data_IF_630236872749
#
_entry.id   IF_630236872749
#
_cell.length_a   1.000
_cell.length_b   1.000
_cell.length_c   1.000
_cell.angle_alpha   90.00
_cell.angle_beta   90.00
_cell.angle_gamma   90.00
#
_symmetry.space_group_name_H-M   'P 1'
#
loop_
_entity.id
_entity.type
_entity.pdbx_description
1 polymer ?
#
# COMPACT_ATOMS: atom_id res chain seq x y z
N UNK A 1 53.69 14.01 40.13
CA UNK A 1 54.61 12.86 40.43
C UNK A 1 54.14 12.59 41.62
N UNK A 2 54.46 10.37 41.69
CA UNK A 2 54.54 10.10 42.75
C UNK A 2 53.57 9.87 43.93
N UNK A 3 52.54 9.18 44.31
CA UNK A 3 52.41 8.20 45.15
C UNK A 3 50.85 7.50 45.12
N UNK A 4 50.26 6.70 44.50
CA UNK A 4 49.61 6.08 44.69
C UNK A 4 49.00 4.68 43.23
N UNK A 5 50.68 4.57 42.91
CA UNK A 5 50.76 3.62 41.84
C UNK A 5 51.43 1.80 42.41
N UNK A 6 51.56 1.72 43.39
CA UNK A 6 52.28 0.48 43.94
C UNK A 6 51.44 -0.88 44.90
N UNK A 7 50.23 -0.26 45.03
CA UNK A 7 49.34 -2.06 45.73
C UNK A 7 48.34 -2.80 44.81
N UNK A 8 48.37 -2.95 43.92
CA UNK A 8 47.78 -3.90 43.02
C UNK A 8 48.47 -4.49 42.00
N UNK A 9 49.21 -5.36 42.46
CA UNK A 9 49.75 -5.69 41.16
C UNK A 9 48.82 -6.63 39.77
N UNK A 10 49.40 -6.45 38.58
CA UNK A 10 48.94 -6.78 37.08
C UNK A 10 48.59 -8.50 37.19
N UNK A 11 47.20 -8.58 38.13
CA UNK A 11 46.72 -9.58 38.71
C UNK A 11 45.15 -9.65 38.14
N UNK A 12 44.50 -9.39 37.31
CA UNK A 12 42.85 -10.26 37.67
C UNK A 12 42.17 -9.98 35.92
N UNK A 13 43.18 -10.13 34.87
CA UNK A 13 42.59 -10.42 33.49
C UNK A 13 42.45 -11.36 32.83
N UNK A 14 42.62 -12.60 33.83
CA UNK A 14 41.87 -13.96 33.30
C UNK A 14 40.71 -14.57 34.00
N UNK A 15 40.09 -14.23 34.32
CA UNK A 15 38.67 -14.71 34.28
C UNK A 15 37.51 -14.41 33.94
N UNK A 16 37.32 -12.91 33.62
CA UNK A 16 36.85 -11.97 32.77
C UNK A 16 35.87 -12.44 31.43
N UNK A 17 35.39 -13.85 31.36
CA UNK A 17 34.85 -13.65 30.16
C UNK A 17 34.79 -12.57 28.85
N UNK A 18 35.05 -12.98 27.54
CA UNK A 18 35.34 -12.42 26.37
C UNK A 18 33.80 -10.99 26.62
N UNK A 19 32.80 -11.40 27.46
CA UNK A 19 31.70 -10.97 27.56
C UNK A 19 31.81 -9.53 28.45
N UNK A 20 32.52 -10.30 29.81
CA UNK A 20 32.49 -9.29 30.83
C UNK A 20 33.67 -8.15 30.39
N UNK A 21 34.73 -8.35 29.39
CA UNK A 21 35.41 -7.39 28.90
C UNK A 21 34.85 -6.63 28.11
N UNK A 22 33.94 -6.90 27.43
CA UNK A 22 32.97 -5.72 26.21
C UNK A 22 32.19 -5.22 27.14
N UNK A 23 31.87 -5.41 28.40
CA UNK A 23 30.89 -4.70 29.48
C UNK A 23 31.52 -3.76 30.16
N UNK A 24 32.51 -4.30 30.42
CA UNK A 24 33.66 -2.64 31.13
C UNK A 24 34.29 -2.05 30.58
N UNK A 25 34.64 -2.84 29.03
CA UNK A 25 34.72 -1.45 27.76
C UNK A 25 33.79 -0.60 26.75
N UNK A 26 32.29 -1.18 27.29
CA UNK A 26 31.29 -0.13 26.65
C UNK A 26 30.10 -0.26 27.90
N UNK A 27 30.02 0.79 29.17
CA UNK A 27 29.10 0.30 30.17
C UNK A 27 27.90 1.13 29.32
N UNK A 28 27.68 1.43 28.32
CA UNK A 28 26.58 2.11 27.30
C UNK A 28 25.85 0.51 26.87
N UNK A 29 26.33 -0.15 26.49
CA UNK A 29 26.06 -1.93 26.00
C UNK A 29 24.77 -2.36 26.57
N UNK A 30 25.05 -2.38 28.35
CA UNK A 30 23.44 -3.02 29.08
C UNK A 30 22.47 -2.11 28.87
N UNK A 31 22.70 -1.02 28.97
CA UNK A 31 20.90 0.26 28.92
C UNK A 31 20.81 0.05 27.27
N UNK A 32 21.23 -0.07 26.40
CA UNK A 32 21.12 -0.20 25.03
C UNK A 32 20.09 -1.67 24.46
N UNK A 33 20.81 -2.56 25.70
CA UNK A 33 20.10 -3.68 25.22
C UNK A 33 19.39 -3.75 26.30
N UNK A 34 18.53 -3.57 27.45
CA UNK A 34 17.73 -3.34 27.94
C UNK A 34 16.45 -2.53 26.95
N UNK A 35 16.98 -1.57 26.15
CA UNK A 35 15.83 -0.38 25.74
C UNK A 35 15.74 -0.95 24.87
N UNK A 36 16.19 -1.74 23.81
CA UNK A 36 16.34 -2.84 22.58
C UNK A 36 15.42 -4.07 22.99
N UNK A 37 15.23 -4.50 24.26
CA UNK A 37 14.44 -6.00 24.86
C UNK A 37 12.88 -5.34 24.67
N UNK A 38 13.30 -3.78 25.24
CA UNK A 38 11.75 -3.42 26.13
C UNK A 38 10.77 -2.83 24.32
N UNK A 39 11.63 -2.62 23.50
CA UNK A 39 11.18 -2.35 22.20
C UNK A 39 10.44 -3.52 21.61
N UNK A 40 11.02 -4.27 22.39
CA UNK A 40 11.22 -5.82 20.71
C UNK A 40 9.30 -6.17 21.93
N UNK A 41 10.36 -6.53 23.22
CA UNK A 41 8.85 -7.33 23.95
C UNK A 41 7.72 -6.49 23.74
N UNK A 42 7.58 -5.36 23.74
CA UNK A 42 6.32 -4.55 23.64
C UNK A 42 5.60 -4.80 22.13
N UNK A 43 6.58 -4.77 20.88
CA UNK A 43 5.95 -4.75 19.85
C UNK A 43 5.60 -6.37 19.65
N UNK A 44 6.31 -7.53 20.04
CA UNK A 44 6.44 -8.96 20.40
C UNK A 44 4.88 -9.10 21.16
N UNK A 45 4.83 -8.71 22.42
CA UNK A 45 3.38 -8.63 23.02
C UNK A 45 2.34 -8.07 22.36
N UNK A 46 2.16 -6.45 21.67
CA UNK A 46 1.36 -6.53 20.67
C UNK A 46 1.10 -7.39 19.40
N UNK A 47 2.14 -7.85 18.69
CA UNK A 47 2.15 -9.13 17.42
C UNK A 47 1.09 -9.87 18.31
N UNK A 48 1.38 -10.44 19.75
CA UNK A 48 0.75 -11.66 19.74
C UNK A 48 -0.76 -11.28 20.46
N UNK A 49 -1.38 -9.75 20.74
CA UNK A 49 -2.93 -9.73 21.37
C UNK A 49 -3.08 -9.31 19.73
N UNK A 50 -3.02 -9.05 18.69
CA UNK A 50 -3.49 -8.60 17.56
C UNK A 50 -3.71 -10.58 16.98
N UNK A 51 -2.36 -10.85 17.03
CA UNK A 51 -2.99 -12.60 16.71
C UNK A 51 -2.15 -12.81 15.55
N UNK A 52 -1.82 -14.14 15.05
CA UNK A 52 -1.03 -14.13 13.27
C UNK A 52 -2.46 -13.53 12.53
N UNK A 53 -2.26 -13.24 11.48
CA UNK A 53 -2.94 -13.30 9.81
C UNK A 53 -4.44 -14.22 10.35
N UNK A 54 -5.68 -14.28 10.31
CA UNK A 54 -6.85 -15.51 10.06
C UNK A 54 -6.42 -16.37 9.00
N UNK A 55 -6.62 -17.53 9.57
CA UNK A 55 -5.94 -18.28 8.39
C UNK A 55 -7.12 -18.85 7.09
N UNK A 56 -6.64 -19.41 6.45
CA UNK A 56 -7.67 -19.46 4.97
C UNK A 56 -8.74 -20.28 4.90
N UNK A 57 -9.82 -19.90 4.87
CA UNK A 57 -11.02 -20.88 5.14
C UNK A 57 -10.97 -21.92 4.00
N UNK A 58 -11.54 -23.02 4.23
CA UNK A 58 -12.13 -23.78 2.78
C UNK A 58 -12.86 -22.88 1.84
N UNK A 59 -11.82 -22.83 0.79
CA UNK A 59 -11.84 -22.34 -0.90
C UNK A 59 -13.02 -23.12 -1.73
N UNK A 60 -14.05 -22.70 -1.80
CA UNK A 60 -14.80 -23.36 -2.66
C UNK A 60 -14.90 -22.44 -4.06
N UNK A 61 -14.93 -23.05 -5.70
CA UNK A 61 -15.53 -22.62 -6.62
C UNK A 61 -16.72 -22.04 -6.27
N UNK A 62 -16.68 -20.65 -6.60
CA UNK A 62 -18.02 -19.60 -6.59
C UNK A 62 -17.98 -18.88 -7.65
N UNK A 63 -19.35 -19.26 -8.34
CA UNK A 63 -20.16 -18.31 -9.77
C UNK A 63 -20.12 -17.18 -9.36
N UNK A 64 -21.14 -16.61 -7.89
CA UNK A 64 -21.36 -15.44 -8.21
C UNK A 64 -20.31 -14.57 -6.87
N UNK A 65 -20.04 -13.08 -7.36
CA UNK A 65 -19.09 -12.27 -6.68
C UNK A 65 -19.52 -12.07 -4.84
N UNK A 66 -18.25 -11.91 -4.64
CA UNK A 66 -19.11 -12.16 -2.68
C UNK A 66 -19.34 -10.96 -2.31
N UNK A 67 -20.44 -11.03 -1.61
CA UNK A 67 -21.18 -9.86 -0.97
C UNK A 67 -20.49 -8.98 -0.10
N UNK A 68 -20.71 -7.86 0.06
CA UNK A 68 -19.73 -6.87 1.32
C UNK A 68 -20.48 -6.81 2.45
N UNK A 69 -21.20 -7.40 2.82
CA UNK A 69 -22.26 -7.47 3.82
C UNK A 69 -21.81 -7.64 5.41
N UNK A 70 -20.78 -8.15 5.79
CA UNK A 70 -19.91 -7.75 6.77
C UNK A 70 -18.85 -7.16 6.58
N UNK A 71 -18.29 -5.87 6.25
CA UNK A 71 -17.16 -5.24 5.34
C UNK A 71 -17.69 -4.04 5.49
N UNK A 72 -18.82 -4.02 5.12
CA UNK A 72 -19.64 -2.56 4.88
C UNK A 72 -20.18 -1.87 6.40
N UNK A 73 -20.51 -0.64 6.31
CA UNK A 73 -20.87 -0.01 7.60
C UNK A 73 -21.90 -0.03 7.74
N UNK A 74 -22.70 -0.37 6.57
CA UNK A 74 -24.30 -0.66 6.32
C UNK A 74 -24.95 -2.13 6.71
N UNK A 75 -25.77 -1.79 7.62
CA UNK A 75 -26.54 -3.31 8.04
C UNK A 75 -27.39 -3.94 6.61
N UNK A 76 -26.50 -5.21 6.60
CA UNK A 76 -27.45 -6.00 6.55
C UNK A 76 -28.40 -6.30 5.00
N UNK A 77 -29.22 -5.36 5.02
CA UNK A 77 -30.45 -5.20 4.52
C UNK A 77 -29.89 -5.03 2.55
N UNK A 78 -29.39 -4.46 2.34
CA UNK A 78 -28.93 -3.65 0.85
C UNK A 78 -27.31 -4.63 0.51
N UNK A 79 -27.33 -6.16 0.82
CA UNK A 79 -25.98 -6.45 0.33
C UNK A 79 -26.20 -6.72 -0.67
N UNK A 80 -25.29 -5.68 -1.37
CA UNK A 80 -24.72 -5.35 -3.07
C UNK A 80 -23.28 -6.35 -3.16
N UNK A 81 -23.34 -7.15 -4.67
CA UNK A 81 -22.29 -7.60 -4.27
C UNK A 81 -20.94 -6.71 -4.98
N UNK A 82 -19.74 -7.67 -4.60
CA UNK A 82 -18.65 -6.33 -4.53
C UNK A 82 -18.66 -5.75 -5.67
N UNK A 83 -18.17 -4.75 -6.09
CA UNK A 83 -17.73 -3.88 -6.99
C UNK A 83 -16.17 -4.45 -7.83
N UNK A 84 -16.06 -5.07 -9.32
CA UNK A 84 -14.72 -4.92 -9.41
C UNK A 84 -13.86 -4.28 -9.06
N UNK A 85 -13.98 -3.46 -8.91
CA UNK A 85 -12.85 -2.10 -8.36
C UNK A 85 -12.91 -2.44 -6.87
N UNK A 86 -13.61 -2.46 -6.05
CA UNK A 86 -13.51 -3.41 -4.69
C UNK A 86 -12.73 -4.52 -4.82
N UNK A 87 -13.34 -5.48 -5.60
CA UNK A 87 -12.61 -6.58 -5.37
C UNK A 87 -10.72 -6.26 -5.93
N UNK A 88 -10.21 -5.45 -7.14
CA UNK A 88 -8.87 -5.06 -6.59
C UNK A 88 -8.53 -4.43 -5.50
N UNK A 89 -9.37 -3.66 -5.05
CA UNK A 89 -9.00 -3.02 -3.73
C UNK A 89 -8.38 -3.92 -2.53
N UNK A 90 -9.73 -4.65 -2.48
CA UNK A 90 -9.28 -6.10 -0.98
C UNK A 90 -8.48 -6.42 -1.72
N UNK A 91 -8.00 -7.15 -3.22
CA UNK A 91 -6.98 -7.96 -3.12
C UNK A 91 -5.33 -7.49 -3.06
N UNK A 92 -5.29 -6.06 -3.45
CA UNK A 92 -4.02 -5.37 -3.27
C UNK A 92 -3.79 -4.47 -2.35
N UNK A 93 -4.67 -4.70 -1.22
CA UNK A 93 -4.06 -4.54 0.16
C UNK A 93 -4.31 -3.03 0.82
N UNK A 94 -5.09 -2.12 -0.25
CA UNK A 94 -5.66 -1.35 -0.48
C UNK A 94 -5.20 -0.33 -1.66
N UNK A 95 -4.81 -0.84 -2.38
CA UNK A 95 -4.20 -0.08 -3.93
C UNK A 95 -4.90 -0.47 -4.59
N UNK A 96 -5.55 0.78 -5.52
CA UNK A 96 -5.71 0.40 -6.93
C UNK A 96 -5.00 0.35 -7.92
N UNK A 97 -5.01 -0.70 -9.16
CA UNK A 97 -3.94 -1.18 -10.44
C UNK A 97 -5.14 -0.35 -11.28
N UNK A 98 -4.44 -0.52 -12.25
CA UNK A 98 -4.85 -0.23 -13.34
C UNK A 98 -5.85 -0.91 -14.43
N UNK A 99 -5.78 -1.89 -13.56
CA UNK A 99 -6.25 -2.91 -14.08
C UNK A 99 -7.78 -3.03 -13.09
N UNK A 100 -7.65 -2.52 -11.64
CA UNK A 100 -8.87 -2.47 -11.46
C UNK A 100 -9.79 -1.41 -11.65
N UNK A 101 -9.13 0.00 -12.12
CA UNK A 101 -9.46 0.92 -12.86
C UNK A 101 -10.37 0.70 -14.69
N UNK A 102 -9.57 -0.09 -14.95
CA UNK A 102 -9.81 -0.43 -16.44
C UNK A 102 -11.08 -1.45 -15.75
N UNK A 103 -11.47 -2.28 -15.29
CA UNK A 103 -12.69 -3.31 -14.78
C UNK A 103 -13.41 -2.30 -14.73
N UNK A 104 -13.33 -1.14 -13.76
CA UNK A 104 -14.49 -0.27 -13.48
C UNK A 104 -15.20 0.39 -14.84
N UNK A 105 -13.79 0.84 -15.47
CA UNK A 105 -14.58 1.58 -16.91
C UNK A 105 -15.59 0.75 -17.50
N UNK A 106 -15.01 -0.85 -17.92
CA UNK A 106 -15.41 -1.78 -18.56
C UNK A 106 -17.15 -2.40 -17.80
N UNK A 107 -17.42 -2.09 -16.78
CA UNK A 107 -18.63 -2.21 -15.63
C UNK A 107 -19.50 -0.96 -16.39
N UNK A 108 -18.85 0.03 -16.40
CA UNK A 108 -19.58 1.35 -16.79
C UNK A 108 -20.34 1.10 -17.71
N UNK A 109 -19.08 0.60 -19.05
CA UNK A 109 -19.72 0.49 -20.08
C UNK A 109 -20.50 -0.67 -20.42
N UNK A 110 -20.41 -1.84 -19.60
CA UNK A 110 -21.36 -2.31 -20.04
C UNK A 110 -22.42 -2.32 -19.12
N UNK A 111 -22.45 -1.51 -18.39
CA UNK A 111 -23.95 -0.71 -17.85
C UNK A 111 -24.36 0.78 -18.72
N UNK A 112 -23.86 0.48 -19.85
CA UNK A 112 -24.15 1.63 -20.99
C UNK A 112 -23.85 3.24 -20.30
N UNK A 113 -23.03 3.72 -18.92
CA UNK A 113 -22.41 4.66 -18.82
C UNK A 113 -21.77 5.22 -19.28
N UNK A 114 -20.68 4.33 -20.01
CA UNK A 114 -20.05 5.21 -20.64
C UNK A 114 -19.04 4.29 -22.11
N UNK A 115 -18.71 5.33 -23.02
CA UNK A 115 -18.20 4.46 -24.30
C UNK A 115 -16.81 4.04 -24.44
N UNK A 116 -16.53 3.20 -25.01
CA UNK A 116 -14.32 3.17 -25.33
C UNK A 116 -14.70 3.52 -26.67
N UNK A 117 -14.03 4.34 -26.85
CA UNK A 117 -13.65 4.37 -28.92
C UNK A 117 -11.74 4.51 -28.70
N UNK A 118 -11.25 4.57 -30.07
CA UNK A 118 -10.03 4.24 -30.30
C UNK A 118 -9.69 5.62 -31.08
N UNK A 119 -8.77 6.24 -30.37
CA UNK A 119 -8.55 7.71 -31.22
C UNK A 119 -7.42 7.68 -31.98
N UNK A 120 -7.06 8.25 -32.94
CA UNK A 120 -6.73 8.14 -34.54
C UNK A 120 -5.35 8.32 -33.77
N UNK A 121 -4.63 8.76 -32.86
CA UNK A 121 -3.71 8.49 -32.26
C UNK A 121 -2.91 7.37 -31.59
N UNK A 122 -3.73 6.28 -32.22
CA UNK A 122 -3.87 4.72 -31.19
C UNK A 122 -3.97 4.63 -29.91
N UNK A 123 -4.12 6.24 -29.07
CA UNK A 123 -5.45 5.94 -27.77
C UNK A 123 -6.22 5.50 -27.57
N UNK A 124 -6.80 5.70 -26.45
CA UNK A 124 -8.21 5.02 -25.98
C UNK A 124 -8.93 6.35 -25.50
N UNK A 125 -10.19 6.92 -25.62
CA UNK A 125 -11.19 7.86 -25.31
C UNK A 125 -12.42 7.23 -24.96
N UNK A 126 -12.50 8.03 -23.31
CA UNK A 126 -13.59 7.66 -22.60
C UNK A 126 -14.86 8.38 -22.76
N UNK A 127 -15.88 8.20 -23.47
CA UNK A 127 -16.71 9.24 -23.29
C UNK A 127 -18.32 8.90 -22.48
N UNK A 128 -18.18 9.61 -21.45
CA UNK A 128 -19.48 9.49 -20.45
C UNK A 128 -20.83 9.71 -21.24
N UNK A 129 -21.66 9.09 -21.00
CA UNK A 129 -23.44 8.99 -21.27
C UNK A 129 -24.21 9.17 -20.24
N UNK A 130 -25.23 10.12 -20.97
CA UNK A 130 -26.50 10.66 -19.36
C UNK A 130 -26.83 9.58 -19.05
N UNK A 131 -26.60 9.17 -17.76
CA UNK A 131 -27.27 8.90 -16.63
C UNK A 131 -28.95 8.36 -16.24
N UNK A 132 -29.10 7.06 -16.73
CA UNK A 132 -30.84 7.03 -17.13
C UNK A 132 -31.10 6.91 -15.03
N UNK A 133 -32.42 6.89 -14.62
CA UNK A 133 -32.43 7.57 -13.28
C UNK A 133 -32.69 6.14 -12.88
N UNK A 134 -32.98 4.84 -13.87
CA UNK A 134 -33.07 3.67 -13.05
C UNK A 134 -32.11 2.87 -12.54
N UNK A 135 -30.64 3.27 -13.88
CA UNK A 135 -29.55 2.91 -13.22
C UNK A 135 -28.50 3.50 -12.12
N UNK A 136 -29.18 4.94 -12.16
CA UNK A 136 -28.76 5.75 -10.69
C UNK A 136 -28.51 5.39 -9.80
N UNK A 137 -29.79 4.67 -9.57
CA UNK A 137 -30.30 3.88 -7.93
C UNK A 137 -29.56 2.37 -8.08
N UNK A 138 -29.29 1.83 -8.85
CA UNK A 138 -28.42 0.47 -9.20
C UNK A 138 -27.15 0.39 -8.84
N UNK A 139 -26.75 1.63 -9.11
CA UNK A 139 -25.51 1.54 -9.20
C UNK A 139 -24.42 1.66 -7.54
N UNK A 140 -23.24 1.03 -7.98
CA UNK A 140 -22.67 1.24 -6.23
C UNK A 140 -22.23 2.50 -6.09
N UNK A 141 -21.77 2.89 -4.89
CA UNK A 141 -21.42 4.31 -4.02
C UNK A 141 -20.03 4.44 -5.00
N UNK A 142 -19.08 3.51 -4.89
CA UNK A 142 -17.61 3.42 -5.53
C UNK A 142 -17.49 3.15 -6.97
N UNK A 143 -18.71 3.17 -7.94
CA UNK A 143 -19.03 3.00 -9.22
C UNK A 143 -19.52 4.87 -9.78
N UNK A 144 -20.36 5.16 -8.90
CA UNK A 144 -20.94 6.46 -9.00
C UNK A 144 -19.66 7.34 -8.83
N UNK A 145 -18.92 7.00 -7.70
CA UNK A 145 -17.74 7.88 -7.56
C UNK A 145 -16.73 8.41 -8.70
N UNK A 146 -16.47 6.71 -8.72
CA UNK A 146 -15.88 6.45 -10.72
C UNK A 146 -16.32 7.37 -11.80
N UNK A 147 -17.69 7.30 -12.06
CA UNK A 147 -18.61 8.06 -12.93
C UNK A 147 -18.45 9.83 -12.61
N UNK A 148 -19.05 10.06 -11.34
CA UNK A 148 -18.74 11.57 -10.90
C UNK A 148 -17.65 12.38 -11.24
N UNK A 149 -16.08 11.45 -10.77
CA UNK A 149 -15.21 11.96 -11.48
C UNK A 149 -14.76 11.71 -13.08
N UNK A 150 -15.43 11.36 -13.41
CA UNK A 150 -15.39 10.98 -14.77
C UNK A 150 -15.46 11.94 -15.58
N UNK A 151 -16.68 12.92 -15.15
CA UNK A 151 -17.92 13.42 -15.96
C UNK A 151 -16.99 14.83 -15.41
N UNK A 152 -16.32 15.11 -14.13
CA UNK A 152 -15.64 16.20 -13.67
C UNK A 152 -14.36 16.49 -14.33
N UNK A 153 -14.08 15.24 -15.13
CA UNK A 153 -12.62 15.40 -16.43
C UNK A 153 -12.45 15.28 -17.29
N UNK A 154 -13.86 15.13 -17.83
CA UNK A 154 -14.36 15.08 -19.26
C UNK A 154 -14.93 16.29 -19.80
N UNK A 155 -14.11 17.62 -20.00
CA UNK A 155 -14.45 18.83 -20.09
C UNK A 155 -14.99 18.82 -21.54
N UNK A 156 -14.85 18.16 -22.53
CA UNK A 156 -15.05 17.83 -23.89
C UNK A 156 -16.40 16.50 -24.04
N UNK A 157 -16.47 16.38 -23.13
CA UNK A 157 -17.15 15.06 -22.85
C UNK A 157 -16.76 13.60 -23.56
N UNK A 158 -15.19 14.20 -23.24
CA UNK A 158 -14.32 13.09 -23.95
C UNK A 158 -13.05 13.10 -22.97
N UNK A 159 -12.60 11.39 -22.26
CA UNK A 159 -10.86 11.94 -21.64
C UNK A 159 -10.46 10.91 -22.39
N UNK A 160 -9.81 11.54 -23.35
CA UNK A 160 -8.71 11.16 -24.09
C UNK A 160 -7.28 10.26 -23.00
N UNK A 161 -7.16 8.90 -22.91
CA UNK A 161 -6.33 8.21 -21.85
C UNK A 161 -4.88 8.54 -22.48
N UNK A 162 -4.11 9.19 -22.46
CA UNK A 162 -2.84 9.69 -22.06
C UNK A 162 -1.80 9.27 -20.87
N UNK A 163 -0.15 9.09 -21.11
CA UNK A 163 0.53 8.58 -20.58
C UNK A 163 0.47 9.75 -19.06
N UNK A 164 0.71 9.34 -18.27
CA UNK A 164 0.89 9.81 -16.68
C UNK A 164 -0.24 11.07 -16.89
N UNK A 165 -1.20 10.77 -17.02
CA UNK A 165 -2.22 11.66 -17.01
C UNK A 165 -2.74 12.20 -15.80
N UNK A 166 -2.91 13.69 -15.54
CA UNK A 166 -3.42 14.13 -13.65
C UNK A 166 -4.89 13.61 -13.91
N UNK A 167 -5.90 13.61 -14.88
CA UNK A 167 -7.60 13.58 -14.30
C UNK A 167 -7.54 12.05 -14.22
N UNK A 168 -6.98 10.84 -14.68
CA UNK A 168 -6.78 9.90 -14.25
C UNK A 168 -6.60 9.34 -13.15
N UNK A 169 -5.34 10.00 -12.72
CA UNK A 169 -4.68 10.17 -11.50
C UNK A 169 -6.42 10.61 -10.42
N UNK A 170 -6.61 11.53 -10.66
CA UNK A 170 -7.39 12.25 -9.39
C UNK A 170 -9.09 11.19 -9.29
N UNK A 171 -9.44 10.51 -10.86
CA UNK A 171 -10.91 9.57 -10.65
C UNK A 171 -10.46 8.38 -9.45
N UNK A 172 -8.97 7.48 -9.80
CA UNK A 172 -8.61 6.63 -9.21
C UNK A 172 -8.20 7.33 -7.39
N UNK A 173 -8.24 8.28 -7.04
CA UNK A 173 -8.22 9.21 -6.02
C UNK A 173 -9.75 9.46 -5.04
N UNK A 174 -10.66 9.83 -6.17
CA UNK A 174 -11.91 9.92 -5.50
C UNK A 174 -12.33 8.31 -5.39
N UNK A 175 -12.06 7.11 -6.12
CA UNK A 175 -12.77 6.15 -6.39
C UNK A 175 -12.02 5.31 -4.86
N UNK A 176 -10.34 5.35 -4.52
CA UNK A 176 -9.92 5.00 -3.05
C UNK A 176 -10.51 5.35 -2.02
N UNK A 177 -10.91 6.77 -2.04
CA UNK A 177 -11.13 7.92 -1.01
C UNK A 177 -12.80 7.30 -0.77
N UNK A 178 -13.81 6.94 -1.34
CA UNK A 178 -14.63 6.36 -1.32
C UNK A 178 -14.64 4.88 -1.13
N UNK A 179 -13.71 3.91 -1.29
CA UNK A 179 -13.14 2.69 -0.90
C UNK A 179 -13.08 2.76 0.32
N UNK A 180 -11.92 3.57 0.65
CA UNK A 180 -11.74 3.75 2.05
C UNK A 180 -12.73 4.01 2.82
N UNK A 181 -13.06 4.76 2.86
CA UNK A 181 -14.95 4.92 3.49
C UNK A 181 -15.98 4.13 3.91
N UNK A 182 -16.01 3.44 2.72
CA UNK A 182 -17.08 2.38 2.92
C UNK A 182 -16.52 0.94 3.41
N UNK A 183 -15.25 0.63 3.31
CA UNK A 183 -14.35 -0.35 4.60
C UNK A 183 -13.43 0.15 5.13
N UNK A 184 -13.51 0.93 6.32
CA UNK A 184 -12.73 1.35 7.30
C UNK A 184 -12.38 0.48 8.01
N UNK A 185 -12.84 -1.16 7.91
CA UNK A 185 -12.09 -1.64 9.26
C UNK A 185 -11.99 -2.82 7.86
N UNK A 186 -12.02 -3.27 7.23
CA UNK A 186 -11.09 -4.36 6.16
C UNK A 186 -9.83 -4.82 6.67
N UNK A 187 -9.31 -3.32 6.66
CA UNK A 187 -7.74 -4.12 7.48
C UNK A 187 -7.16 -2.99 9.40
N UNK A 188 -7.29 -4.37 9.98
CA UNK A 188 -7.03 -4.01 10.85
C UNK A 188 -5.75 -3.98 11.26
N UNK A 189 -5.46 -2.27 10.77
CA UNK A 189 -3.89 -1.82 11.43
C UNK A 189 -4.12 -0.78 12.87
N UNK A 190 -4.02 -1.12 13.84
CA UNK A 190 -4.44 -0.54 15.14
C UNK A 190 -3.12 0.66 14.76
N UNK A 191 -3.34 1.10 14.07
CA UNK A 191 -2.05 1.87 14.13
C UNK A 191 -1.77 2.97 15.23
N UNK A 192 -2.89 3.41 16.02
CA UNK A 192 -2.84 3.87 17.29
C UNK A 192 -1.97 3.23 17.91
N UNK A 193 -1.44 2.00 18.48
CA UNK A 193 -0.72 1.30 18.97
C UNK A 193 0.48 0.95 18.46
N UNK A 194 0.82 1.25 16.92
CA UNK A 194 1.58 0.89 16.48
C UNK A 194 3.01 2.13 16.29
N UNK A 195 1.77 3.09 16.19
CA UNK A 195 2.06 4.34 16.69
C UNK A 195 2.52 4.89 18.21
N UNK A 196 1.36 4.55 19.04
CA UNK A 196 2.60 4.35 20.43
C UNK A 196 3.97 3.41 20.45
N UNK A 197 3.85 2.53 19.74
CA UNK A 197 5.01 1.66 19.85
C UNK A 197 6.15 2.67 19.07
N UNK A 198 6.30 3.12 17.94
CA UNK A 198 6.98 4.24 17.20
C UNK A 198 7.40 5.24 18.23
N UNK A 199 6.75 6.28 18.78
CA UNK A 199 6.60 7.14 19.45
C UNK A 199 6.76 7.77 20.62
N UNK A 200 6.63 6.63 21.69
CA UNK A 200 6.74 6.21 23.07
C UNK A 200 7.97 5.32 23.43
N UNK A 201 8.15 4.66 22.84
CA UNK A 201 9.44 3.52 22.91
C UNK A 201 10.62 3.74 22.17
N UNK A 202 10.63 4.09 20.55
CA UNK A 202 11.82 3.51 19.76
C UNK A 202 12.21 5.40 20.08
N UNK A 203 11.89 6.61 20.63
CA UNK A 203 12.57 7.51 20.68
C UNK A 203 13.66 7.43 21.62
N UNK A 204 12.87 7.39 23.27
CA UNK A 204 13.64 7.23 24.73
C UNK A 204 14.96 6.28 24.20
N UNK A 205 14.71 4.92 23.72
CA UNK A 205 15.77 3.80 23.40
C UNK A 205 16.43 4.63 22.60
N UNK A 206 16.17 5.21 21.64
CA UNK A 206 17.42 5.97 20.30
C UNK A 206 18.21 6.98 21.35
N UNK A 207 17.41 7.93 22.29
CA UNK A 207 18.17 9.17 23.02
C UNK A 207 19.34 8.89 24.37
N UNK A 208 18.53 7.61 24.69
CA UNK A 208 19.92 7.12 25.79
C UNK A 208 20.83 6.28 25.10
N UNK A 209 20.91 6.04 23.58
CA UNK A 209 21.77 5.74 22.90
C UNK A 209 22.83 6.53 22.61
N UNK A 210 22.76 7.88 22.89
CA UNK A 210 23.28 9.52 22.09
C UNK A 210 23.67 9.95 23.76
N UNK A 211 22.49 9.86 24.83
CA UNK A 211 22.93 10.61 25.39
C UNK A 211 24.14 11.24 26.82
N UNK A 212 25.28 9.94 26.66
CA UNK A 212 26.85 9.78 27.00
C UNK A 212 27.78 9.78 26.09
N UNK A 213 27.51 10.30 24.61
CA UNK A 213 28.45 10.74 23.50
C UNK A 213 28.84 11.82 24.61
N UNK A 214 30.38 12.43 23.90
CA UNK A 214 31.02 13.53 24.39
C UNK A 214 30.75 14.76 24.21
N UNK A 215 29.46 14.64 23.96
CA UNK A 215 29.07 15.73 23.30
C UNK A 215 29.32 17.75 23.58
N UNK A 216 29.76 17.22 25.15
CA UNK A 216 30.29 18.71 25.81
C UNK A 216 31.68 19.09 25.30
N UNK A 217 32.57 18.10 24.73
CA UNK A 217 33.36 17.99 23.35
C UNK A 217 33.51 19.00 22.19
N UNK A 218 31.85 18.34 21.74
CA UNK A 218 31.74 19.21 20.35
C UNK A 218 31.12 20.86 20.76
N UNK A 219 30.45 20.80 21.89
CA UNK A 219 29.66 21.93 21.89
C UNK A 219 30.74 22.71 22.51
N UNK A 220 32.06 23.01 23.41
CA UNK A 220 33.32 23.21 23.61
C UNK A 220 33.99 23.76 22.10
N UNK A 221 34.03 22.79 21.25
CA UNK A 221 34.48 23.05 19.97
C UNK A 221 33.61 24.37 18.88
N UNK A 222 32.55 24.44 19.34
CA UNK A 222 31.75 24.81 18.69
C UNK A 222 31.19 26.07 19.34
N UNK A 223 31.89 26.44 20.26
CA UNK A 223 31.59 27.65 21.17
C UNK A 223 29.75 27.80 22.18
N UNK A 224 29.64 26.82 21.46
CA UNK A 224 27.93 26.46 22.20
C UNK A 224 28.07 26.41 23.86
N UNK A 225 26.64 26.49 24.74
CA UNK A 225 27.16 26.02 26.18
C UNK A 225 26.84 24.60 26.16
N UNK A 226 27.57 23.75 27.23
CA UNK A 226 27.13 22.27 26.50
C UNK A 226 25.88 22.07 27.09
N UNK A 227 24.62 22.61 27.72
CA UNK A 227 23.77 22.14 28.06
C UNK A 227 22.79 22.30 26.79
N UNK A 228 22.59 23.17 26.20
CA UNK A 228 22.18 23.45 25.06
C UNK A 228 21.71 22.55 23.76
N UNK A 229 22.76 21.72 23.05
CA UNK A 229 22.57 20.88 22.14
C UNK A 229 21.86 19.55 22.55
N UNK A 230 22.01 18.47 23.89
CA UNK A 230 21.01 17.47 23.72
C UNK A 230 19.61 18.22 24.75
N UNK A 231 19.84 19.13 25.25
CA UNK A 231 18.47 19.81 25.43
C UNK A 231 17.46 19.87 24.19
N UNK A 232 18.00 21.04 23.23
CA UNK A 232 17.79 21.54 22.02
C UNK A 232 17.39 19.88 20.91
N UNK A 233 18.48 18.98 21.16
CA UNK A 233 17.64 17.76 20.10
C UNK A 233 15.93 17.27 20.87
N UNK A 234 16.48 17.01 21.77
CA UNK A 234 15.09 16.19 23.31
C UNK A 234 14.34 17.24 22.76
N UNK A 235 14.29 18.67 23.05
CA UNK A 235 12.96 19.50 22.50
C UNK A 235 12.88 19.75 21.33
N UNK A 236 13.59 19.58 20.35
CA UNK A 236 12.96 19.41 19.09
C UNK A 236 12.30 18.03 18.40
N UNK A 237 12.95 17.32 19.42
CA UNK A 237 12.42 15.79 18.90
C UNK A 237 11.17 16.27 19.55
N UNK A 238 10.85 16.64 21.56
CA UNK A 238 9.84 16.45 21.46
C UNK A 238 8.83 17.89 21.40
N UNK A 239 8.86 18.82 20.63
CA UNK A 239 8.08 19.79 19.96
C UNK A 239 7.59 19.00 18.75
N UNK A 240 7.93 18.13 17.98
CA UNK A 240 7.82 17.21 16.85
C UNK A 240 6.74 16.23 17.15
N UNK A 241 7.48 15.82 18.25
CA UNK A 241 6.09 14.63 19.03
C UNK A 241 4.88 15.13 19.19
N UNK A 242 4.84 16.22 20.47
CA UNK A 242 3.61 17.30 20.82
C UNK A 242 2.76 17.82 19.47
N UNK A 243 3.47 17.76 18.78
CA UNK A 243 2.99 18.52 17.23
C UNK A 243 2.37 17.32 16.81
N UNK A 244 2.91 16.34 16.50
CA UNK A 244 2.32 15.08 15.76
C UNK A 244 1.44 14.61 16.19
N UNK A 245 0.93 14.92 17.52
CA UNK A 245 0.44 13.93 18.98
C UNK A 245 -1.22 15.09 18.81
N UNK A 246 -0.54 16.06 19.13
CA UNK A 246 -1.45 17.62 18.79
C UNK A 246 -2.68 17.62 17.94
N UNK A 247 -1.79 17.81 16.09
CA UNK A 247 -2.27 17.57 15.29
C UNK A 247 -3.50 16.44 14.84
N UNK A 248 -4.79 16.81 15.04
CA UNK A 248 -6.04 16.38 14.54
C UNK A 248 -6.79 16.77 13.86
N UNK A 249 -7.61 15.88 12.81
CA UNK A 249 -7.37 14.76 12.60
C UNK A 249 -7.22 15.06 10.95
N UNK A 250 -6.15 15.17 10.55
CA UNK A 250 -5.77 15.27 9.19
C UNK A 250 -4.61 13.71 9.06
N UNK A 251 -5.71 12.79 8.99
CA UNK A 251 -5.16 11.42 8.36
C UNK A 251 -4.32 10.16 9.16
N UNK A 252 -4.13 9.06 9.57
CA UNK A 252 -3.24 8.52 9.51
C UNK A 252 -2.11 8.37 9.16
N UNK A 253 -1.85 8.77 7.39
CA UNK A 253 -1.12 8.70 6.88
C UNK A 253 0.18 10.30 7.28
N UNK A 254 -0.58 11.11 7.64
CA UNK A 254 0.72 12.39 8.10
C UNK A 254 0.95 12.53 9.18
N UNK A 255 0.56 11.78 10.45
CA UNK A 255 1.30 11.21 11.21
C UNK A 255 2.34 10.25 11.20
N UNK A 256 2.29 8.95 9.93
CA UNK A 256 3.32 8.06 9.66
C UNK A 256 4.08 9.26 8.94
N UNK A 257 4.06 9.58 8.29
CA UNK A 257 5.02 10.60 7.11
C UNK A 257 5.60 11.41 8.68
N UNK A 258 5.02 12.11 9.38
CA UNK A 258 6.05 12.46 10.37
C UNK A 258 6.80 11.41 11.06
N UNK A 259 6.27 10.67 11.31
CA UNK A 259 7.05 9.55 12.07
C UNK A 259 8.36 9.15 11.37
N UNK A 260 7.93 8.84 10.25
CA UNK A 260 9.19 8.79 8.83
C UNK A 260 10.31 9.53 8.85
N UNK A 261 10.20 10.72 8.77
CA UNK A 261 10.93 12.44 8.51
C UNK A 261 11.80 12.36 9.74
N UNK A 262 10.53 12.42 11.00
CA UNK A 262 11.63 12.29 12.57
C UNK A 262 12.45 11.33 12.61
N UNK A 263 12.29 9.85 12.27
CA UNK A 263 12.80 8.84 12.35
C UNK A 263 14.10 8.72 11.34
N UNK A 264 13.84 9.47 10.03
CA UNK A 264 14.81 9.96 8.93
C UNK A 264 16.01 10.85 9.32
N UNK A 265 15.76 11.85 10.33
CA UNK A 265 16.20 12.83 10.73
C UNK A 265 17.32 11.99 11.80
N UNK A 266 16.73 11.77 12.83
CA UNK A 266 17.30 10.76 13.60
C UNK A 266 18.84 9.80 13.28
N UNK A 267 17.79 8.93 12.12
CA UNK A 267 19.02 7.73 11.58
C UNK A 267 19.91 8.91 10.52
N UNK A 268 19.86 9.61 10.30
CA UNK A 268 20.77 10.61 9.36
C UNK A 268 21.95 11.91 10.46
N UNK A 269 20.96 12.39 11.45
CA UNK A 269 22.01 13.04 12.91
C UNK A 269 22.77 11.65 12.90
N UNK A 270 22.19 10.36 13.34
CA UNK A 270 23.33 9.64 13.38
C UNK A 270 24.23 8.85 12.55
N UNK A 271 24.09 8.69 11.70
CA UNK A 271 25.01 8.36 10.35
C UNK A 271 25.92 9.83 10.13
N UNK A 272 25.35 10.97 10.35
CA UNK A 272 26.52 11.88 10.38
C UNK A 272 27.60 11.43 11.67
N UNK A 273 27.47 11.61 13.02
CA UNK A 273 27.87 11.16 13.88
C UNK A 273 29.12 9.67 13.76
N UNK A 274 28.33 9.01 12.61
CA UNK A 274 29.30 7.56 12.63
C UNK A 274 30.52 8.30 11.79
N UNK A 275 30.34 9.16 10.65
CA UNK A 275 31.26 9.26 9.66
C UNK A 275 32.45 9.98 10.62
N UNK A 276 31.98 10.50 11.32
CA UNK A 276 33.04 11.73 11.93
C UNK A 276 33.69 11.08 12.77
N UNK A 277 33.70 10.03 13.42
CA UNK A 277 34.61 8.74 14.18
C UNK A 277 34.12 8.83 15.67
N UNK A 278 33.14 9.62 15.78
CA UNK A 278 32.34 9.86 17.69
C UNK A 278 31.83 8.58 17.81
N UNK A 279 31.43 7.67 16.75
CA UNK A 279 30.77 6.42 17.40
C UNK A 279 31.77 5.16 17.35
N UNK A 280 32.03 4.01 17.78
CA UNK A 280 32.64 2.84 17.44
C UNK A 280 32.02 2.15 16.81
N UNK A 281 33.01 1.19 16.05
CA UNK A 281 31.97 0.49 14.99
C UNK A 281 30.59 -0.61 16.01
N UNK A 282 30.85 -1.00 17.01
CA UNK A 282 29.44 -1.66 17.68
C UNK A 282 28.56 -0.60 18.53
N UNK A 283 28.56 0.41 18.37
CA UNK A 283 27.45 1.37 19.00
C UNK A 283 26.40 1.26 18.46
N UNK A 284 26.39 1.30 17.14
CA UNK A 284 25.14 1.35 16.10
C UNK A 284 24.65 0.43 15.46
N UNK A 285 25.36 -0.95 15.73
CA UNK A 285 24.05 -1.73 15.68
C UNK A 285 23.34 -2.48 16.56
N UNK A 286 22.64 -1.68 17.83
CA UNK A 286 21.73 -1.75 18.47
C UNK A 286 20.32 -0.91 18.34
N UNK A 287 20.62 0.47 17.81
CA UNK A 287 20.02 1.35 17.48
C UNK A 287 19.95 0.64 15.69
N UNK A 288 20.80 0.61 14.97
CA UNK A 288 20.08 -0.28 13.60
C UNK A 288 19.14 -1.69 13.56
N UNK A 289 19.61 -2.30 15.21
CA UNK A 289 18.48 -3.57 15.33
C UNK A 289 17.13 -3.41 15.47
N UNK A 290 17.05 -2.45 16.49
CA UNK A 290 15.62 -1.78 17.21
C UNK A 290 15.08 -1.21 15.86
N UNK A 291 15.38 0.00 15.39
CA UNK A 291 15.27 0.20 14.13
C UNK A 291 14.19 -0.93 13.11
N UNK A 292 15.31 -1.95 12.68
CA UNK A 292 15.20 -2.75 12.16
C UNK A 292 14.06 -3.93 12.80
N UNK A 293 13.56 -3.74 13.76
CA UNK A 293 12.68 -4.72 14.47
C UNK A 293 11.51 -3.87 14.21
N UNK A 294 11.45 -2.72 15.04
CA UNK A 294 10.61 -1.58 14.17
C UNK A 294 9.82 -1.56 13.05
N UNK A 295 10.11 -1.91 12.06
CA UNK A 295 10.46 -1.69 10.90
C UNK A 295 9.22 -3.19 10.38
N UNK A 296 10.51 -4.36 10.70
CA UNK A 296 9.53 -5.77 10.32
C UNK A 296 8.32 -5.86 11.58
N UNK A 297 7.79 -5.05 12.73
CA UNK A 297 7.12 -5.33 13.04
C UNK A 297 5.53 -4.98 12.72
N UNK A 298 5.86 -3.43 12.30
CA UNK A 298 4.73 -2.60 11.24
C UNK A 298 4.44 -3.10 10.16
N UNK A 299 5.77 -4.17 9.30
CA UNK A 299 5.04 -4.65 8.31
C UNK A 299 4.13 -5.86 8.64
N UNK A 300 4.67 -6.00 9.72
CA UNK A 300 4.25 -7.68 10.33
C UNK A 300 2.25 -7.56 11.05
N UNK A 301 2.68 -6.13 11.26
CA UNK A 301 0.99 -5.58 11.74
C UNK A 301 0.15 -6.01 10.73
N UNK A 302 -0.01 -5.39 9.41
CA UNK A 302 -0.64 -5.65 8.55
C UNK A 302 -1.87 -6.33 8.21
N UNK A 303 -2.52 -7.26 9.45
CA UNK A 303 -3.23 -8.02 8.52
C UNK A 303 -4.73 -7.55 8.19
N UNK A 304 -5.47 -8.45 7.48
CA UNK A 304 -6.94 -8.24 7.23
C UNK A 304 -7.65 -8.86 8.28
N UNK A 305 -8.84 -7.85 8.62
CA UNK A 305 -9.71 -8.62 9.36
C UNK A 305 -10.67 -9.65 9.34
N UNK A 306 -11.02 -10.27 10.34
CA UNK A 306 -11.48 -11.92 9.88
C UNK A 306 -12.89 -11.52 8.91
N UNK A 307 -13.54 -10.64 9.11
CA UNK A 307 -15.14 -10.05 7.51
C UNK A 307 -13.92 -9.99 6.37
N UNK A 308 -12.76 -9.23 6.55
CA UNK A 308 -12.15 -8.81 5.13
C UNK A 308 -11.46 -10.54 4.37
N UNK A 309 -11.12 -11.12 5.59
CA UNK A 309 -10.23 -12.79 5.21
C UNK A 309 -11.70 -13.14 4.54
N UNK A 310 -12.75 -13.56 4.61
CA UNK A 310 -14.02 -13.95 4.08
C UNK A 310 -14.02 -13.83 3.37
N UNK A 311 -14.02 -12.33 2.79
CA UNK A 311 -14.40 -11.61 1.42
C UNK A 311 -13.14 -11.82 0.68
N UNK A 312 -12.11 -12.52 0.83
CA UNK A 312 -10.68 -12.48 0.24
C UNK A 312 -10.67 -13.31 -0.41
N UNK A 313 -11.10 -14.74 0.76
CA UNK A 313 -11.39 -16.25 0.60
C UNK A 313 -12.45 -16.02 -0.61
N UNK A 314 -13.88 -15.20 -0.54
CA UNK A 314 -14.58 -15.52 -1.56
C UNK A 314 -14.41 -14.99 -2.78
N UNK A 315 -13.25 -13.66 -2.76
CA UNK A 315 -12.48 -13.57 -4.40
C UNK A 315 -11.71 -14.59 -4.83
N UNK A 316 -10.83 -15.04 -3.90
CA UNK A 316 -10.32 -16.55 -4.50
C UNK A 316 -11.13 -17.78 -5.11
N UNK A 317 -12.13 -17.75 -4.46
CA UNK A 317 -13.65 -18.86 -4.69
C UNK A 317 -13.69 -18.67 -6.45
N UNK A 318 -13.90 -16.96 -6.14
CA UNK A 318 -14.22 -16.92 -7.38
C UNK A 318 -13.26 -16.71 -8.76
N UNK A 319 -12.02 -16.55 -8.22
CA UNK A 319 -11.24 -16.72 -9.10
C UNK A 319 -10.30 -18.25 -9.18
N UNK A 320 -10.89 -19.52 -8.66
CA UNK A 320 -10.66 -20.59 -8.70
C UNK A 320 -11.87 -20.76 -9.90
N UNK A 321 -13.09 -20.34 -9.61
CA UNK A 321 -14.05 -20.29 -11.04
C UNK A 321 -13.26 -20.08 -11.91
N UNK A 322 -13.04 -18.99 -12.35
CA UNK A 322 -12.82 -18.17 -13.68
C UNK A 322 -11.77 -18.62 -13.95
N UNK A 323 -10.75 -19.64 -13.47
CA UNK A 323 -9.40 -20.42 -13.67
C UNK A 323 -10.05 -22.25 -13.99
N UNK A 324 -10.51 -22.47 -13.21
CA UNK A 324 -10.94 -23.98 -13.52
C UNK A 324 -12.38 -24.06 -14.52
N UNK A 325 -13.05 -22.82 -14.96
CA UNK A 325 -13.91 -23.32 -15.91
C UNK A 325 -13.67 -24.00 -17.08
N UNK A 326 -12.44 -24.36 -17.19
CA UNK A 326 -11.80 -25.25 -18.42
C UNK A 326 -12.81 -26.29 -18.17
N UNK A 327 -13.00 -27.11 -17.49
CA UNK A 327 -13.49 -28.45 -17.10
C UNK A 327 -14.89 -28.50 -16.97
N UNK A 328 -15.46 -28.76 -18.36
CA UNK A 328 -17.09 -29.49 -18.63
C UNK A 328 -17.86 -30.16 -17.53
N UNK A 329 -17.20 -30.85 -17.03
CA UNK A 329 -18.30 -31.71 -15.75
C UNK A 329 -18.95 -30.54 -14.66
N UNK A 330 -18.31 -29.33 -14.17
CA UNK A 330 -18.71 -28.75 -13.56
C UNK A 330 -20.19 -28.31 -13.41
N UNK A 331 -20.45 -27.81 -14.37
CA UNK A 331 -21.60 -26.73 -14.63
C UNK A 331 -22.81 -27.57 -14.54
N UNK A 332 -22.73 -28.82 -14.50
CA UNK A 332 -23.76 -29.82 -13.96
C UNK A 332 -24.01 -30.14 -12.00
N UNK A 333 -22.95 -29.68 -12.07
CA UNK A 333 -22.90 -29.68 -9.49
C UNK A 333 -23.35 -28.44 -9.30
N UNK A 334 -23.30 -27.18 -10.08
CA UNK A 334 -23.93 -25.65 -9.52
C UNK A 334 -25.03 -25.27 -9.98
N UNK A 335 -26.01 -26.15 -9.21
CA UNK A 335 -27.49 -26.14 -9.47
C UNK A 335 -27.96 -24.44 -9.05
N UNK A 336 -27.10 -23.59 -9.39
CA UNK A 336 -27.16 -21.85 -9.03
C UNK A 336 -26.98 -21.57 -10.57
N UNK A 337 -25.91 -22.08 -11.35
CA UNK A 337 -25.46 -21.96 -12.39
C UNK A 337 -26.65 -21.63 -13.76
N UNK A 338 -27.76 -22.75 -13.63
CA UNK A 338 -28.20 -23.28 -14.37
C UNK A 338 -29.44 -22.43 -14.42
N UNK A 339 -29.68 -21.26 -14.24
CA UNK A 339 -30.85 -20.33 -14.29
C UNK A 339 -30.61 -19.24 -15.41
N UNK A 340 -29.21 -18.95 -15.10
CA UNK A 340 -29.11 -17.61 -16.24
C UNK A 340 -28.40 -17.98 -17.76
N UNK A 341 -28.37 -17.42 -18.77
CA UNK A 341 -27.95 -17.59 -20.29
C UNK A 341 -26.33 -17.63 -20.37
N UNK A 342 -25.59 -18.65 -20.50
CA UNK A 342 -24.22 -18.34 -20.58
C UNK A 342 -23.50 -17.18 -21.11
N UNK A 343 -24.56 -16.17 -21.70
CA UNK A 343 -24.24 -14.97 -22.47
C UNK A 343 -24.27 -13.67 -21.42
N UNK A 344 -25.25 -13.59 -20.35
CA UNK A 344 -25.35 -13.00 -19.45
C UNK A 344 -24.13 -13.31 -18.35
N UNK A 345 -24.23 -14.61 -18.15
CA UNK A 345 -23.09 -14.81 -17.05
C UNK A 345 -21.60 -14.37 -17.76
N UNK A 346 -21.36 -14.11 -19.11
CA UNK A 346 -20.52 -13.97 -19.45
C UNK A 346 -19.86 -12.46 -19.46
N UNK A 347 -20.93 -11.98 -19.94
CA UNK A 347 -21.26 -10.45 -19.88
C UNK A 347 -21.37 -9.51 -17.97
N UNK A 348 -21.33 -10.50 -16.88
CA UNK A 348 -21.46 -9.72 -16.07
C UNK A 348 -20.14 -10.23 -14.96
N UNK A 349 -19.47 -11.41 -15.39
CA UNK A 349 -18.22 -11.81 -14.85
C UNK A 349 -16.63 -11.29 -15.28
N UNK A 350 -17.15 -10.71 -17.10
CA UNK A 350 -15.78 -10.01 -17.92
C UNK A 350 -15.07 -8.93 -16.97
N UNK A 351 -15.60 -7.63 -16.21
CA UNK A 351 -15.06 -7.06 -15.51
C UNK A 351 -14.05 -7.61 -14.41
N UNK A 352 -14.84 -8.60 -13.78
CA UNK A 352 -14.18 -9.27 -12.55
C UNK A 352 -12.77 -9.98 -13.01
N UNK A 353 -13.06 -11.13 -14.05
CA UNK A 353 -12.08 -11.14 -14.59
C UNK A 353 -10.84 -10.95 -15.13
N UNK A 354 -11.61 -9.16 -15.42
CA UNK A 354 -10.41 -8.19 -16.24
C UNK A 354 -9.41 -7.64 -14.70
N UNK A 355 -10.28 -7.34 -13.65
CA UNK A 355 -9.53 -7.11 -12.31
C UNK A 355 -8.93 -8.06 -11.62
N UNK A 356 -9.01 -9.35 -11.69
CA UNK A 356 -8.28 -10.76 -11.00
C UNK A 356 -7.25 -11.05 -12.30
N UNK A 357 -6.87 -10.25 -13.52
CA UNK A 357 -6.02 -10.99 -14.27
C UNK A 357 -6.28 -12.13 -14.92
N UNK A 358 -7.33 -12.78 -14.84
CA UNK A 358 -8.40 -14.17 -15.44
C UNK A 358 -8.81 -13.64 -16.80
N UNK A 359 -8.45 -12.27 -17.65
CA UNK A 359 -9.28 -11.98 -18.97
C UNK A 359 -8.91 -13.30 -19.58
N UNK A 360 -7.81 -13.27 -20.17
CA UNK A 360 -7.78 -14.31 -20.94
C UNK A 360 -8.25 -15.86 -21.24
N UNK A 361 -8.20 -16.33 -19.73
CA UNK A 361 -8.61 -17.60 -19.57
C UNK A 361 -10.98 -17.41 -19.84
N UNK A 362 -11.15 -16.24 -19.25
CA UNK A 362 -12.29 -15.91 -19.41
C UNK A 362 -12.78 -16.41 -20.55
N UNK A 363 -12.20 -15.24 -21.61
CA UNK A 363 -12.44 -15.28 -22.44
C UNK A 363 -12.61 -16.10 -23.56
N UNK A 364 -11.36 -17.11 -23.22
CA UNK A 364 -10.85 -18.37 -23.92
C UNK A 364 -12.18 -19.18 -24.08
N UNK A 365 -12.67 -19.29 -22.65
CA UNK A 365 -13.70 -20.16 -22.19
C UNK A 365 -15.00 -19.88 -23.28
N UNK A 366 -15.18 -18.48 -23.39
CA UNK A 366 -16.59 -17.89 -23.85
C UNK A 366 -16.09 -17.63 -25.37
N UNK A 367 -15.47 -17.85 -26.28
CA UNK A 367 -14.93 -17.86 -27.06
C UNK A 367 -16.35 -17.95 -28.22
N UNK A 368 -17.57 -18.93 -27.47
CA UNK A 368 -18.43 -19.14 -28.71
C UNK A 368 -19.22 -17.81 -29.25
N UNK A 369 -18.95 -17.99 -30.39
CA UNK A 369 -20.17 -16.82 -31.08
C UNK A 369 -21.47 -16.39 -30.08
N UNK A 370 -22.07 -16.92 -29.50
CA UNK A 370 -23.26 -16.44 -28.83
C UNK A 370 -22.99 -15.93 -27.54
N UNK A 371 -21.74 -15.99 -26.99
CA UNK A 371 -21.56 -15.52 -25.95
C UNK A 371 -20.53 -13.90 -26.40
N UNK A 372 -19.79 -13.67 -27.43
CA UNK A 372 -19.54 -12.88 -28.14
C UNK A 372 -20.59 -12.32 -28.47
N UNK A 373 -21.98 -12.67 -29.07
CA UNK A 373 -22.72 -11.51 -29.54
C UNK A 373 -23.55 -10.71 -28.63
N UNK A 374 -23.44 -11.43 -27.54
CA UNK A 374 -24.04 -10.76 -26.41
C UNK A 374 -23.35 -9.39 -25.80
N UNK A 375 -22.01 -9.17 -26.56
CA UNK A 375 -21.43 -7.97 -26.00
C UNK A 375 -21.53 -6.72 -27.22
N UNK A 376 -22.20 -7.38 -28.39
CA UNK A 376 -22.17 -6.59 -29.62
C UNK A 376 -23.05 -5.17 -29.17
N UNK A 377 -24.05 -5.52 -28.39
CA UNK A 377 -25.11 -3.92 -27.86
C UNK A 377 -24.17 -3.36 -26.85
N UNK A 378 -22.91 -3.44 -26.49
CA UNK A 378 -22.13 -2.15 -25.78
C UNK A 378 -21.85 -1.46 -26.43
N UNK A 379 -21.41 -0.32 -25.69
CA UNK A 379 -20.97 1.16 -26.82
C UNK A 379 -19.45 0.99 -26.39
N UNK A 380 -18.93 -0.14 -26.72
CA UNK A 380 -17.55 -0.57 -27.16
C UNK A 380 -17.42 -0.84 -28.78
N UNK A 381 -16.30 0.10 -29.48
CA UNK A 381 -16.21 0.12 -30.85
C UNK A 381 -15.75 -1.18 -31.47
N UNK A 382 -16.38 -1.62 -32.68
CA UNK A 382 -16.41 -2.37 -33.22
C UNK A 382 -15.16 -2.87 -33.47
N UNK A 383 -14.31 -2.18 -34.08
CA UNK A 383 -12.94 -2.38 -34.63
C UNK A 383 -12.34 -2.23 -33.40
N UNK A 384 -12.36 -2.53 -31.69
CA UNK A 384 -11.50 -3.21 -30.90
C UNK A 384 -11.75 -4.01 -30.65
N UNK A 385 -12.44 -4.91 -31.14
CA UNK A 385 -13.02 -6.35 -30.34
C UNK A 385 -13.21 -7.12 -31.93
N UNK A 386 -12.53 -6.49 -33.07
CA UNK A 386 -12.11 -7.15 -34.10
C UNK A 386 -11.18 -8.65 -34.31
N UNK A 387 -10.41 -8.39 -33.25
CA UNK A 387 -9.09 -9.24 -32.99
C UNK A 387 -9.42 -10.23 -31.52
N UNK A 388 -10.20 -9.87 -31.46
CA UNK A 388 -11.34 -10.64 -30.06
C UNK A 388 -11.08 -9.71 -28.76
N UNK A 389 -11.71 -10.12 -28.01
CA UNK A 389 -11.88 -9.80 -26.49
C UNK A 389 -10.73 -9.67 -26.09
N UNK A 390 -10.01 -10.83 -25.61
CA UNK A 390 -9.14 -10.95 -24.75
C UNK A 390 -7.83 -9.63 -25.01
N UNK A 391 -7.80 -9.57 -26.05
CA UNK A 391 -6.79 -8.75 -27.23
C UNK A 391 -6.66 -7.37 -26.83
N UNK A 392 -7.99 -6.95 -26.94
CA UNK A 392 -8.93 -5.90 -26.38
C UNK A 392 -8.57 -5.35 -25.38
N UNK A 393 -9.04 -6.06 -24.18
CA UNK A 393 -8.71 -5.73 -22.70
C UNK A 393 -7.60 -5.65 -22.02
N UNK A 394 -6.25 -6.62 -22.49
CA UNK A 394 -5.07 -6.91 -22.47
C UNK A 394 -4.83 -5.22 -22.91
N UNK A 395 -5.11 -4.56 -24.41
CA UNK A 395 -4.40 -3.37 -24.74
C UNK A 395 -5.13 -2.37 -23.56
N UNK A 396 -6.36 -2.24 -23.77
CA UNK A 396 -7.03 -1.36 -22.89
C UNK A 396 -6.53 -0.99 -20.98
N UNK A 397 -5.94 -2.44 -20.73
CA UNK A 397 -5.36 -2.46 -19.75
C UNK A 397 -4.01 -1.49 -19.06
N UNK A 398 -3.04 -1.80 -20.67
CA UNK A 398 -1.82 -1.40 -20.63
C UNK A 398 -2.12 0.32 -20.71
N UNK A 399 -3.05 0.78 -21.61
CA UNK A 399 -3.15 2.06 -21.73
C UNK A 399 -3.70 2.89 -20.10
N UNK A 400 -4.78 2.00 -19.76
CA UNK A 400 -4.91 2.57 -18.34
C UNK A 400 -3.80 3.03 -17.15
N UNK A 401 -2.92 2.00 -17.37
CA UNK A 401 -1.74 1.32 -16.38
C UNK A 401 -0.59 2.63 -16.61
N UNK A 402 -0.29 2.77 -18.40
CA UNK A 402 0.77 3.92 -18.66
C UNK A 402 -0.13 5.37 -17.98
N UNK A 403 -1.21 5.60 -18.10
CA UNK A 403 -2.15 6.73 -18.22
C UNK A 403 -2.03 7.06 -16.52
N UNK A 404 -2.27 6.01 -15.48
CA UNK A 404 -1.71 5.87 -14.46
C UNK A 404 -0.66 6.13 -13.24
N UNK A 405 0.60 5.66 -14.47
CA UNK A 405 2.04 5.60 -14.09
C UNK A 405 2.63 7.36 -13.67
N UNK A 406 3.05 7.46 -12.59
CA UNK A 406 3.78 8.54 -12.28
C UNK A 406 4.86 9.20 -13.34
N UNK A 407 5.10 10.65 -13.91
CA UNK A 407 5.95 11.13 -14.40
C UNK A 407 6.93 10.87 -14.24
N UNK A 408 8.05 9.50 -14.97
CA UNK A 408 9.44 9.27 -14.57
C UNK A 408 10.50 10.86 -14.27
N UNK A 409 10.95 11.33 -13.63
CA UNK A 409 12.05 12.48 -13.55
C UNK A 409 12.80 12.20 -14.71
N UNK A 410 12.38 13.14 -15.55
CA UNK A 410 13.41 13.61 -17.31
C UNK A 410 14.71 13.15 -17.11
N UNK A 411 15.24 12.19 -17.38
CA UNK A 411 17.35 11.79 -17.19
C UNK A 411 17.55 13.22 -18.27
N UNK A 412 17.35 14.06 -17.42
CA UNK A 412 18.39 15.27 -17.47
C UNK A 412 19.39 14.98 -19.25
N UNK A 413 18.89 15.12 -20.21
CA UNK A 413 19.51 15.31 -21.77
C UNK A 413 20.89 15.86 -21.24
N UNK A 414 22.24 14.83 -21.32
CA UNK A 414 23.37 15.57 -21.59
C UNK A 414 23.07 16.76 -21.78
N UNK A 415 23.61 17.78 -21.46
CA UNK A 415 24.03 19.27 -22.24
C UNK A 415 24.77 18.75 -23.70
N UNK A 416 24.32 19.49 -24.40
CA UNK A 416 25.53 18.98 -25.55
C UNK A 416 26.73 19.73 -25.17
N UNK A 417 27.83 19.38 -25.25
CA UNK A 417 29.04 19.69 -25.15
C UNK A 417 29.27 20.65 -26.14
N UNK A 418 29.80 21.77 -26.25
CA UNK A 418 30.67 22.78 -27.30
C UNK A 418 31.49 22.27 -28.39
N UNK A 419 30.97 22.71 -29.35
CA UNK A 419 31.70 22.25 -30.52
C UNK A 419 33.33 22.67 -30.71
N UNK A 420 33.71 22.25 -31.76
CA UNK A 420 35.00 22.34 -32.28
C UNK A 420 35.37 23.79 -32.33
N UNK A 421 36.72 24.16 -31.76
CA UNK A 421 37.37 25.04 -32.22
C UNK A 421 38.90 24.94 -32.32
N UNK A 422 39.56 24.62 -33.92
CA UNK A 422 40.30 24.41 -34.25
C UNK A 422 41.79 26.17 -33.27
N UNK A 423 42.48 25.84 -32.91
CA UNK A 423 43.84 26.56 -32.85
C UNK A 423 45.10 26.02 -32.44
#
# INVERSE_FOLDING_TARGET
>A
MNRIAAIFPTADAVTLGPLAALFADNPRLPVQMLAFCAVFLYFFLFWRKLGPAPAKGAITPRSCPPVAGQLCRETSADASPLSPLAVDYLRNATRISGRGLAAAFLDLTLKGLCAVHKADTGGYVLEPRPLPERTAQALADEERAVYDALIRQADDGRLVLRPCQAGLRAIAAAARHCLQRRFPAAWRLQTRAAVAGWFVLLPPALVVSVLETDLVGLTAAAGLPPETTPAAVCGLFCTVLATSLAMAPRGTAWRCLIGLTAGGLLCGGLWALHVQGFLPSVQWVLPALTLLTALIFTAALKTPSQAARTALDGIEGLALYLRDAGSPDRERTDHTAGLEPPSAAFRRLLPYALALGLEKAWCDRCAAPRDVAALQDVAVDADLTRRGWGHFLRSFRQAVDAAMASPRPASRKSLPGLADSDA
#
